data_IF_697839937713
#
_entry.id   IF_697839937713
#
_cell.length_a   1.000
_cell.length_b   1.000
_cell.length_c   1.000
_cell.angle_alpha   90.00
_cell.angle_beta   90.00
_cell.angle_gamma   90.00
#
_symmetry.space_group_name_H-M   'P 1'
#
loop_
_entity.id
_entity.type
_entity.pdbx_description
1 polymer ?
#
# COMPACT_ATOMS: atom_id res chain seq x y z
N UNK A 1 -7.12 39.93 11.10
CA UNK A 1 -5.85 39.80 11.03
C UNK A 1 -5.29 39.04 9.68
N UNK A 2 -3.84 39.69 9.56
CA UNK A 2 -3.14 39.07 8.40
C UNK A 2 -2.78 37.16 8.58
N UNK A 3 -3.01 36.09 7.52
CA UNK A 3 -3.07 35.10 7.51
C UNK A 3 -1.37 34.74 7.96
N UNK A 4 -1.12 33.39 8.74
CA UNK A 4 0.36 32.65 9.42
C UNK A 4 0.04 31.33 7.87
N UNK A 5 -0.99 31.24 6.96
CA UNK A 5 -0.52 30.23 6.19
C UNK A 5 0.57 30.38 5.64
N UNK A 6 1.26 31.54 5.05
CA UNK A 6 2.24 31.65 4.13
C UNK A 6 3.26 31.21 5.05
N UNK A 7 3.66 31.75 6.16
CA UNK A 7 4.65 31.01 7.28
C UNK A 7 4.41 29.73 7.33
N UNK A 8 4.07 28.73 6.86
CA UNK A 8 4.20 27.69 7.05
C UNK A 8 4.39 27.13 5.62
N UNK A 9 3.81 27.61 4.56
CA UNK A 9 4.54 26.97 3.10
C UNK A 9 5.84 27.50 2.82
N UNK A 10 6.72 29.01 3.48
CA UNK A 10 7.55 29.17 3.56
C UNK A 10 8.65 28.32 4.34
N UNK A 11 8.16 27.40 4.89
CA UNK A 11 8.96 26.79 5.78
C UNK A 11 9.07 25.19 5.14
N UNK A 12 8.18 24.65 4.82
CA UNK A 12 8.01 23.37 4.09
C UNK A 12 9.68 23.15 3.71
N UNK A 13 9.98 22.03 3.28
CA UNK A 13 11.24 21.48 2.63
C UNK A 13 12.43 22.65 3.03
N UNK A 14 12.19 23.10 4.35
CA UNK A 14 13.63 24.24 4.35
C UNK A 14 14.52 22.95 6.05
N UNK A 15 15.39 22.92 6.24
CA UNK A 15 16.17 22.69 7.30
C UNK A 15 15.35 23.20 9.07
N UNK A 16 15.67 22.82 9.85
CA UNK A 16 14.96 23.15 11.46
C UNK A 16 15.46 24.96 11.74
N UNK A 17 17.07 24.64 11.24
CA UNK A 17 18.14 25.98 11.45
C UNK A 17 17.34 27.11 10.75
N UNK A 18 16.74 26.65 9.61
CA UNK A 18 16.37 28.09 8.78
C UNK A 18 15.47 28.53 9.14
N UNK A 19 15.50 30.08 8.68
CA UNK A 19 14.98 31.17 9.08
C UNK A 19 13.28 31.32 9.18
N UNK A 20 12.99 30.26 8.08
CA UNK A 20 11.40 30.24 7.95
C UNK A 20 10.93 29.45 8.98
N UNK A 21 11.66 28.48 9.33
CA UNK A 21 11.10 27.03 10.35
C UNK A 21 10.92 27.92 11.77
N UNK A 22 12.54 28.98 12.05
CA UNK A 22 12.59 29.24 13.35
C UNK A 22 10.88 30.39 13.27
N UNK A 23 11.25 31.18 13.02
CA UNK A 23 9.85 32.06 12.67
C UNK A 23 8.46 30.84 12.81
N UNK A 24 7.96 30.11 11.96
CA UNK A 24 7.09 28.81 12.39
C UNK A 24 7.31 28.19 14.14
N UNK A 25 8.32 28.25 14.71
CA UNK A 25 8.89 27.90 15.69
C UNK A 25 8.04 28.78 16.84
N UNK A 26 8.83 30.35 16.88
CA UNK A 26 8.16 30.97 17.46
C UNK A 26 6.74 30.99 17.53
N UNK A 27 5.65 31.42 16.38
CA UNK A 27 4.64 31.67 16.09
C UNK A 27 3.85 30.07 16.21
N UNK A 28 4.26 29.20 16.78
CA UNK A 28 3.82 27.97 17.70
C UNK A 28 3.82 28.04 18.88
N UNK A 29 4.38 29.06 19.59
CA UNK A 29 4.96 29.30 21.11
C UNK A 29 6.13 29.19 21.90
N UNK A 30 6.88 28.82 20.85
CA UNK A 30 8.34 28.67 20.77
C UNK A 30 8.87 27.71 21.43
N UNK A 31 7.85 27.45 22.65
CA UNK A 31 8.46 26.01 24.07
C UNK A 31 7.63 24.58 23.59
N UNK A 32 8.83 23.71 23.19
CA UNK A 32 8.87 22.25 22.66
C UNK A 32 8.39 21.81 23.42
N UNK A 33 7.23 20.81 23.90
CA UNK A 33 6.19 19.98 24.89
C UNK A 33 6.53 18.78 24.54
N UNK A 34 6.73 18.05 23.52
CA UNK A 34 7.31 16.82 23.51
C UNK A 34 7.90 16.23 22.04
N UNK A 35 9.01 15.41 21.97
CA UNK A 35 9.56 15.22 20.99
C UNK A 35 9.54 13.87 20.91
N UNK A 36 9.55 13.35 19.64
CA UNK A 36 9.45 11.98 19.24
C UNK A 36 10.24 11.59 17.76
N UNK A 37 11.36 10.54 18.23
CA UNK A 37 12.40 10.25 17.68
C UNK A 37 12.12 9.00 17.13
N UNK A 38 12.08 8.72 15.53
CA UNK A 38 12.37 7.33 14.71
C UNK A 38 13.36 7.14 13.65
N UNK A 39 14.07 6.32 13.37
CA UNK A 39 14.66 6.19 12.32
C UNK A 39 13.51 4.94 11.68
N UNK A 40 12.99 4.79 10.35
CA UNK A 40 12.80 3.94 9.42
C UNK A 40 13.43 4.20 8.35
N UNK A 41 13.09 2.85 6.95
CA UNK A 41 13.54 2.47 6.18
C UNK A 41 14.83 2.13 5.81
N UNK A 42 15.36 1.57 4.86
CA UNK A 42 17.13 1.97 4.87
C UNK A 42 17.32 2.15 3.28
N UNK A 43 18.05 3.25 3.32
CA UNK A 43 18.50 3.75 4.14
C UNK A 43 17.76 4.35 5.29
N UNK A 44 18.54 4.37 6.51
CA UNK A 44 17.36 4.94 7.75
C UNK A 44 16.99 6.28 7.65
N UNK A 45 15.81 6.99 7.58
CA UNK A 45 15.20 8.08 7.31
C UNK A 45 15.45 8.51 9.08
N UNK A 46 15.79 9.41 9.88
CA UNK A 46 14.92 9.68 10.56
C UNK A 46 13.99 11.06 10.97
N UNK A 47 12.73 10.28 11.06
CA UNK A 47 11.62 11.26 11.86
C UNK A 47 11.45 11.51 12.80
N UNK A 48 11.62 12.58 13.34
CA UNK A 48 11.09 13.73 14.34
C UNK A 48 9.72 14.18 14.22
N UNK A 49 9.11 14.32 15.37
CA UNK A 49 7.83 15.05 15.42
C UNK A 49 7.99 15.42 16.78
N UNK A 50 7.99 17.23 16.13
CA UNK A 50 7.89 17.85 17.63
C UNK A 50 6.71 18.64 17.69
N UNK A 51 6.62 18.41 18.95
CA UNK A 51 4.72 19.02 19.40
C UNK A 51 5.25 20.12 20.18
N UNK A 52 4.10 21.21 20.30
CA UNK A 52 3.60 22.18 20.85
C UNK A 52 2.69 22.55 21.74
N UNK A 53 2.83 23.19 22.85
CA UNK A 53 1.73 23.19 23.93
C UNK A 53 0.61 23.99 23.05
N UNK A 54 0.86 24.52 21.97
CA UNK A 54 -0.24 25.52 21.58
C UNK A 54 -0.80 24.43 20.57
N UNK A 55 -0.80 23.23 20.49
CA UNK A 55 -1.50 22.09 19.66
C UNK A 55 -1.07 21.98 18.32
N UNK A 56 0.37 22.79 18.03
CA UNK A 56 0.88 22.53 16.29
C UNK A 56 2.17 21.29 16.80
N UNK A 57 1.92 21.05 15.77
CA UNK A 57 2.97 20.01 15.35
C UNK A 57 4.13 20.18 14.05
N UNK A 58 5.14 19.44 14.39
CA UNK A 58 6.52 19.56 12.89
C UNK A 58 6.58 18.34 12.55
N UNK A 59 7.05 17.95 11.95
CA UNK A 59 7.65 16.37 11.27
C UNK A 59 8.57 17.09 10.69
N UNK A 60 9.49 16.33 11.09
CA UNK A 60 10.98 16.41 10.17
C UNK A 60 11.46 15.12 9.53
N UNK A 61 12.23 15.04 8.88
CA UNK A 61 12.66 13.98 8.00
C UNK A 61 14.42 14.88 8.11
N UNK A 62 14.91 13.84 8.88
CA UNK A 62 16.90 14.63 8.56
C UNK A 62 16.80 15.66 8.76
N UNK A 63 16.02 16.31 9.54
CA UNK A 63 16.25 17.78 10.34
C UNK A 63 15.40 18.88 9.09
N UNK A 64 15.13 17.94 7.97
CA UNK A 64 14.08 18.68 6.50
C UNK A 64 12.79 18.82 7.39
N UNK A 65 12.01 19.93 7.34
CA UNK A 65 10.69 19.98 7.57
C UNK A 65 9.76 19.68 6.47
N UNK A 66 8.73 18.22 6.83
CA UNK A 66 8.01 17.82 5.68
C UNK A 66 6.55 18.03 5.98
N UNK A 67 6.05 17.79 7.19
CA UNK A 67 5.13 18.30 7.15
C UNK A 67 4.60 19.43 8.75
N UNK A 68 3.70 20.02 8.51
CA UNK A 68 3.08 20.94 9.72
C UNK A 68 1.72 20.34 10.03
N UNK A 69 1.27 20.30 11.04
CA UNK A 69 -0.01 19.77 11.59
C UNK A 69 -0.24 20.53 12.86
N UNK A 70 -1.58 20.95 11.91
CA UNK A 70 -2.60 22.12 13.37
C UNK A 70 -3.67 21.27 13.69
N UNK A 71 -3.03 21.08 15.03
CA UNK A 71 -4.41 19.80 15.85
C UNK A 71 -5.77 20.78 16.26
N UNK A 72 -6.73 20.74 15.78
CA UNK A 72 -8.02 21.37 16.62
C UNK A 72 -8.69 20.28 17.52
N UNK A 73 -8.62 19.36 18.06
CA UNK A 73 -8.46 18.99 18.82
C UNK A 73 -7.38 18.18 20.33
N UNK A 74 -7.83 18.18 21.52
CA UNK A 74 -6.68 17.87 22.30
C UNK A 74 -5.80 16.40 21.87
N UNK A 75 -5.19 16.53 21.69
CA UNK A 75 -4.32 15.02 21.57
C UNK A 75 -3.93 14.28 22.83
N UNK A 76 -3.82 15.44 23.95
CA UNK A 76 -3.07 14.70 25.27
C UNK A 76 -3.89 15.49 26.50
N UNK A 77 -4.03 15.54 27.18
CA UNK A 77 -4.22 16.50 28.55
C UNK A 77 -3.36 17.78 28.87
N UNK A 78 -2.59 17.63 28.21
CA UNK A 78 -1.64 18.89 28.23
C UNK A 78 -1.37 19.62 27.27
N UNK A 79 -1.66 18.89 25.79
CA UNK A 79 -1.71 19.80 24.78
C UNK A 79 -3.21 20.51 24.77
N UNK A 80 -3.30 21.88 24.12
CA UNK A 80 -4.10 22.93 23.82
C UNK A 80 -4.90 22.69 22.09
N UNK A 81 -5.54 23.19 22.11
CA UNK A 81 -6.25 22.81 20.42
C UNK A 81 -5.31 24.28 20.09
N UNK A 82 -5.02 24.29 18.81
CA UNK A 82 -4.90 25.51 17.86
C UNK A 82 -6.05 25.90 17.37
N UNK A 83 -6.19 27.65 17.33
CA UNK A 83 -7.29 28.28 17.07
C UNK A 83 -7.32 28.62 15.81
N UNK A 84 -7.59 28.31 15.01
CA UNK A 84 -7.41 27.97 13.39
C UNK A 84 -7.75 29.24 12.73
N UNK A 85 -8.89 30.18 13.66
CA UNK A 85 -9.20 31.65 13.16
C UNK A 85 -7.62 32.63 13.06
N UNK A 86 -6.37 32.15 13.66
CA UNK A 86 -5.26 32.76 13.98
C UNK A 86 -4.41 32.49 12.69
N UNK A 87 -4.63 31.36 12.49
CA UNK A 87 -3.92 30.74 11.25
C UNK A 87 -4.25 31.25 9.43
N UNK A 88 -5.84 30.66 9.34
CA UNK A 88 -6.86 30.98 8.33
C UNK A 88 -7.72 32.16 9.03
N UNK A 89 -7.38 33.56 8.16
CA UNK A 89 -8.30 34.34 8.64
C UNK A 89 -10.29 33.99 8.05
N UNK A 90 -11.05 33.72 8.89
CA UNK A 90 -12.01 33.50 8.56
C UNK A 90 -12.73 32.18 8.59
N UNK A 91 -11.50 31.18 9.09
CA UNK A 91 -11.93 29.96 9.93
C UNK A 91 -11.75 29.63 11.26
N UNK A 92 -12.50 28.58 11.76
CA UNK A 92 -13.05 28.49 12.99
C UNK A 92 -12.27 26.68 13.10
N UNK A 93 -12.36 26.33 14.10
CA UNK A 93 -12.16 24.95 14.86
C UNK A 93 -13.73 24.24 14.44
N UNK A 94 -14.43 24.61 14.42
CA UNK A 94 -15.94 23.86 13.45
C UNK A 94 -16.17 24.08 12.41
N UNK A 95 -14.85 24.27 11.46
CA UNK A 95 -14.89 24.94 10.15
C UNK A 95 -15.61 23.34 9.45
N UNK A 96 -16.41 23.63 8.26
CA UNK A 96 -16.37 21.91 7.23
C UNK A 96 -15.57 22.23 6.50
N UNK A 97 -15.89 21.17 5.27
CA UNK A 97 -15.37 21.70 4.24
C UNK A 97 -15.51 22.58 3.23
N UNK A 98 -16.99 22.78 3.41
CA UNK A 98 -17.40 24.00 2.60
C UNK A 98 -17.06 25.51 3.02
N UNK A 99 -16.97 25.48 4.47
CA UNK A 99 -16.48 27.04 5.00
C UNK A 99 -14.92 26.75 4.81
N UNK A 100 -14.22 25.75 4.73
CA UNK A 100 -12.94 26.30 4.26
C UNK A 100 -12.47 26.45 2.72
N UNK A 101 -13.73 25.72 1.97
CA UNK A 101 -13.37 26.41 0.36
C UNK A 101 -13.59 27.78 0.21
N UNK A 102 -14.96 28.63 1.48
CA UNK A 102 -14.51 29.90 1.05
C UNK A 102 -13.24 31.20 1.62
N UNK A 103 -12.59 30.51 2.59
CA UNK A 103 -11.50 31.06 2.84
C UNK A 103 -10.18 30.67 2.78
N UNK A 104 -10.06 29.30 2.03
CA UNK A 104 -8.74 28.58 1.48
C UNK A 104 -8.56 29.13 0.05
N UNK A 105 -7.80 30.09 -0.63
CA UNK A 105 -7.34 30.15 -2.00
C UNK A 105 -6.57 29.38 -2.79
N UNK A 106 -7.66 28.26 -2.77
CA UNK A 106 -7.12 27.13 -3.40
C UNK A 106 -8.08 26.10 -3.73
N UNK A 107 -7.93 25.39 -4.76
CA UNK A 107 -8.93 23.94 -5.97
C UNK A 107 -8.88 22.80 -4.55
N UNK A 108 -10.48 22.70 -4.25
CA UNK A 108 -10.49 21.72 -3.87
C UNK A 108 -10.49 20.48 -4.61
N UNK A 109 -9.36 19.44 -3.60
CA UNK A 109 -9.59 18.07 -4.27
C UNK A 109 -10.10 16.79 -3.14
N UNK A 110 -9.61 15.53 -3.83
CA UNK A 110 -9.65 14.96 -2.71
C UNK A 110 -8.83 13.30 -3.20
N UNK A 111 -7.99 13.03 -2.33
CA UNK A 111 -6.98 12.24 -1.73
C UNK A 111 -7.81 10.68 -1.75
N UNK A 112 -8.12 9.63 -2.97
CA UNK A 112 -9.12 8.56 -2.30
C UNK A 112 -10.00 8.60 -2.54
N UNK A 113 -11.14 8.68 -1.31
CA UNK A 113 -12.84 8.22 -1.69
C UNK A 113 -13.01 9.40 -0.73
N UNK A 114 -12.43 9.90 0.01
CA UNK A 114 -12.92 10.59 1.14
C UNK A 114 -12.06 11.42 2.00
N UNK A 115 -10.52 11.36 1.71
CA UNK A 115 -9.57 12.62 2.47
C UNK A 115 -9.78 13.80 1.70
N UNK A 116 -10.43 15.24 2.25
CA UNK A 116 -10.47 16.20 1.15
C UNK A 116 -8.81 17.13 1.72
N UNK A 117 -8.58 17.44 0.41
CA UNK A 117 -7.20 18.45 0.42
C UNK A 117 -7.69 19.78 -0.57
N UNK A 118 -6.62 20.75 -0.28
CA UNK A 118 -6.60 21.89 -1.49
C UNK A 118 -5.32 22.27 -1.75
N UNK A 119 -4.78 22.57 -3.24
CA UNK A 119 -3.74 23.15 -3.63
C UNK A 119 -3.44 24.48 -3.55
N UNK A 120 -2.45 24.71 -2.76
CA UNK A 120 -1.84 25.75 -2.67
C UNK A 120 -0.42 26.66 -3.07
N UNK A 121 -0.31 27.70 -3.06
CA UNK A 121 1.15 28.54 -3.42
C UNK A 121 2.17 27.60 -2.95
N UNK A 122 3.31 26.61 -3.32
CA UNK A 122 3.81 25.95 -2.38
C UNK A 122 3.97 24.88 -1.95
N UNK A 123 2.60 24.50 -2.15
CA UNK A 123 2.22 23.08 -1.23
C UNK A 123 0.81 22.58 -1.27
N UNK A 124 0.51 21.91 -0.64
CA UNK A 124 -1.14 21.60 0.13
C UNK A 124 -1.28 21.58 1.49
N UNK A 125 -2.82 21.73 1.56
CA UNK A 125 -3.70 21.71 2.70
C UNK A 125 -4.30 20.99 2.54
N UNK A 126 -4.28 19.35 3.81
CA UNK A 126 -5.33 18.13 3.47
C UNK A 126 -5.77 18.63 5.13
N UNK A 127 -7.23 18.32 5.07
CA UNK A 127 -8.09 18.00 6.01
C UNK A 127 -8.66 17.12 6.66
N UNK A 128 -8.55 16.46 7.82
CA UNK A 128 -8.77 15.70 8.27
C UNK A 128 -9.36 15.87 9.71
N UNK A 129 -10.82 14.83 9.11
CA UNK A 129 -11.90 15.08 9.40
C UNK A 129 -12.19 13.76 10.34
N UNK A 130 -13.17 13.25 11.47
CA UNK A 130 -13.86 12.37 11.93
C UNK A 130 -14.17 11.40 11.29
N UNK A 131 -13.31 10.04 11.44
CA UNK A 131 -14.44 8.94 10.67
C UNK A 131 -14.11 9.18 8.92
N UNK A 132 -13.16 9.87 8.89
CA UNK A 132 -12.66 10.39 7.33
C UNK A 132 -14.05 10.41 6.41
N UNK A 133 -15.34 10.86 7.04
CA UNK A 133 -16.37 11.06 6.29
C UNK A 133 -17.12 12.58 7.24
N UNK A 134 -16.70 12.77 8.25
CA UNK A 134 -17.78 13.72 8.78
C UNK A 134 -17.46 15.39 8.25
N UNK A 135 -16.99 15.65 7.44
CA UNK A 135 -15.92 17.02 6.53
C UNK A 135 -17.37 17.83 6.50
N UNK A 136 -18.93 17.47 6.36
CA UNK A 136 -20.06 18.45 6.35
C UNK A 136 -20.86 18.71 7.46
N UNK A 137 -20.29 18.24 8.86
CA UNK A 137 -20.42 18.23 10.27
C UNK A 137 -19.82 19.27 10.90
N UNK A 138 -20.03 20.55 11.55
CA UNK A 138 -19.49 21.36 12.36
C UNK A 138 -18.81 20.57 13.32
N UNK A 139 -17.67 21.05 13.67
CA UNK A 139 -16.88 20.28 15.33
C UNK A 139 -16.65 19.36 14.68
N UNK A 140 -16.36 18.38 13.82
CA UNK A 140 -15.82 17.14 13.02
C UNK A 140 -14.27 17.16 12.72
N UNK A 141 -13.50 18.46 12.46
CA UNK A 141 -12.38 18.53 12.01
C UNK A 141 -11.62 18.27 13.17
N UNK A 142 -10.41 17.58 13.25
CA UNK A 142 -9.74 17.10 13.97
C UNK A 142 -8.01 17.32 13.82
N UNK A 143 -7.59 17.65 12.12
CA UNK A 143 -6.40 18.80 12.46
C UNK A 143 -6.47 19.23 10.51
N UNK A 144 -5.48 20.21 10.39
CA UNK A 144 -4.84 20.71 9.07
C UNK A 144 -3.67 19.98 9.21
N UNK A 145 -3.18 19.48 7.82
CA UNK A 145 -2.05 18.72 7.80
C UNK A 145 -1.47 20.05 6.64
N UNK A 146 -0.05 20.42 6.46
CA UNK A 146 0.17 21.08 5.41
C UNK A 146 1.55 19.90 5.02
N UNK A 147 1.87 20.17 3.71
CA UNK A 147 2.96 19.06 2.55
C UNK A 147 3.23 19.73 1.84
N UNK A 148 4.51 19.44 1.00
CA UNK A 148 4.87 19.80 0.04
C UNK A 148 4.10 19.20 -1.27
N UNK A 149 4.12 17.62 -0.23
CA UNK A 149 4.03 16.29 -1.52
C UNK A 149 2.07 16.55 -1.61
N UNK A 150 2.16 16.06 -2.47
CA UNK A 150 0.24 16.17 -3.18
C UNK A 150 -0.23 14.72 -2.76
N UNK A 151 -1.13 15.36 -1.43
CA UNK A 151 -2.42 14.22 -0.19
C UNK A 151 -2.61 12.84 -1.99
N UNK A 152 -2.44 11.92 -1.04
CA UNK A 152 -2.68 10.63 -2.07
C UNK A 152 -1.56 10.02 -3.07
N UNK A 153 -0.68 11.07 -3.04
CA UNK A 153 0.24 10.38 -4.44
C UNK A 153 1.35 10.07 -3.50
N UNK A 154 1.84 10.05 -2.54
CA UNK A 154 2.63 10.11 -1.36
C UNK A 154 2.06 9.52 -0.30
N UNK A 155 3.65 8.53 0.74
CA UNK A 155 2.88 8.36 2.18
C UNK A 155 2.71 9.93 2.76
N UNK A 156 2.21 9.74 3.59
CA UNK A 156 1.44 10.41 4.88
C UNK A 156 3.04 10.87 5.88
N UNK A 157 3.40 11.33 6.24
CA UNK A 157 4.96 11.76 7.34
C UNK A 157 4.51 11.27 8.60
N UNK A 158 2.70 11.64 8.98
CA UNK A 158 2.09 11.15 10.17
C UNK A 158 1.94 9.65 10.34
N UNK A 159 2.45 9.00 9.27
CA UNK A 159 2.35 7.22 9.68
C UNK A 159 3.82 6.77 9.79
N UNK A 160 5.34 7.67 9.84
CA UNK A 160 6.89 6.75 10.15
C UNK A 160 6.62 6.43 11.15
N UNK A 161 5.51 7.14 12.23
CA UNK A 161 4.97 5.99 13.32
C UNK A 161 4.42 4.91 13.75
N UNK A 162 4.27 4.70 12.43
CA UNK A 162 3.17 3.54 12.37
C UNK A 162 3.87 2.45 13.50
N UNK A 163 3.36 2.00 14.18
CA UNK A 163 3.17 0.63 15.45
C UNK A 163 3.04 -0.45 14.71
N UNK A 164 2.71 -0.91 13.64
CA UNK A 164 2.61 -1.88 12.86
C UNK A 164 3.81 -2.35 11.83
N UNK A 165 4.06 -1.32 10.92
CA UNK A 165 4.88 -1.55 10.18
C UNK A 165 6.64 -0.85 10.14
N UNK A 166 6.48 0.27 10.88
CA UNK A 166 8.12 1.13 10.89
C UNK A 166 8.80 0.52 12.09
N UNK A 167 8.28 -0.66 12.57
CA UNK A 167 8.96 -1.40 13.86
C UNK A 167 9.51 -3.00 13.74
N UNK A 168 9.66 -3.11 12.24
CA UNK A 168 9.83 -4.39 11.67
C UNK A 168 10.95 -4.36 11.54
N UNK A 169 11.71 -3.47 11.04
CA UNK A 169 13.18 -2.76 10.76
C UNK A 169 14.35 -3.49 11.92
N UNK A 170 14.96 -4.89 12.01
CA UNK A 170 15.77 -4.72 13.07
C UNK A 170 17.11 -4.32 12.56
N UNK A 171 17.99 -3.66 13.54
CA UNK A 171 19.55 -3.33 13.47
C UNK A 171 20.15 -3.76 14.42
N UNK A 172 21.29 -4.43 13.80
CA UNK A 172 22.56 -5.10 14.69
C UNK A 172 23.25 -4.01 15.95
N UNK A 173 24.22 -3.82 16.04
CA UNK A 173 25.44 -3.55 17.00
C UNK A 173 25.65 -2.21 16.32
N UNK A 174 26.17 -2.11 15.40
CA UNK A 174 26.59 -1.22 14.57
C UNK A 174 25.49 -0.22 13.72
N UNK A 175 24.18 -0.79 13.94
CA UNK A 175 22.63 0.03 13.68
C UNK A 175 22.91 -0.62 12.21
N UNK A 176 23.73 -1.37 11.50
CA UNK A 176 22.93 -1.84 9.92
C UNK A 176 21.72 -2.50 10.28
N UNK A 177 21.19 -2.20 9.04
CA UNK A 177 20.30 -3.42 9.01
C UNK A 177 20.39 -4.89 8.81
N UNK A 178 19.58 -5.95 10.03
CA UNK A 178 19.88 -6.49 10.21
C UNK A 178 19.21 -7.63 8.90
N UNK A 179 18.90 -7.89 7.67
CA UNK A 179 18.23 -8.36 6.53
C UNK A 179 17.76 -9.76 7.58
N UNK A 180 18.13 -10.14 7.84
CA UNK A 180 17.61 -12.03 8.24
C UNK A 180 16.74 -11.69 9.67
N UNK A 181 17.17 -11.54 10.44
CA UNK A 181 15.93 -10.37 11.43
C UNK A 181 14.90 -9.92 10.86
N UNK A 182 14.95 -8.57 10.37
CA UNK A 182 14.28 -8.14 10.05
C UNK A 182 12.93 -8.57 8.48
N UNK A 183 13.41 -9.85 8.18
CA UNK A 183 12.90 -10.51 6.95
C UNK A 183 11.90 -11.58 8.08
N UNK A 184 12.51 -12.02 9.13
CA UNK A 184 11.86 -12.92 9.82
C UNK A 184 10.78 -12.18 10.97
N UNK A 185 10.88 -11.05 11.36
CA UNK A 185 10.19 -10.02 11.59
C UNK A 185 9.18 -9.55 10.80
N UNK A 186 9.39 -9.49 9.45
CA UNK A 186 8.34 -9.09 8.47
C UNK A 186 7.01 -10.28 8.08
N UNK A 187 7.81 -11.61 8.05
CA UNK A 187 7.15 -12.75 8.04
C UNK A 187 6.32 -13.15 8.93
N UNK A 188 6.21 -12.72 10.04
CA UNK A 188 5.37 -13.04 11.30
C UNK A 188 4.69 -12.06 11.56
N UNK A 189 4.82 -10.65 10.90
CA UNK A 189 3.86 -9.55 10.70
C UNK A 189 2.69 -9.97 9.50
N UNK A 190 3.22 -10.70 8.75
CA UNK A 190 2.14 -11.13 7.78
C UNK A 190 1.19 -12.37 8.31
N UNK A 191 2.18 -13.28 8.83
CA UNK A 191 1.85 -14.34 9.49
C UNK A 191 0.50 -14.09 10.41
N UNK A 192 0.34 -12.72 10.77
CA UNK A 192 -0.14 -12.70 11.66
C UNK A 192 -1.38 -11.44 11.16
N UNK A 193 -1.50 -11.03 9.61
CA UNK A 193 -2.09 -10.69 9.72
C UNK A 193 -1.94 -9.12 9.89
N UNK A 194 -0.97 -8.74 10.03
CA UNK A 194 -0.70 -7.18 10.40
C UNK A 194 0.10 -7.11 8.93
N UNK A 195 0.26 -7.15 8.08
CA UNK A 195 0.95 -7.09 6.87
C UNK A 195 0.28 -7.92 5.51
N UNK A 196 0.10 -7.50 4.95
CA UNK A 196 -0.55 -8.36 3.94
C UNK A 196 0.33 -8.54 2.56
N UNK A 197 0.43 -9.58 1.97
CA UNK A 197 1.69 -9.65 0.97
C UNK A 197 1.09 -9.22 -0.75
N UNK A 198 1.71 -8.62 -1.22
CA UNK A 198 1.24 -8.83 -2.47
C UNK A 198 1.58 -10.23 -3.78
N UNK A 199 0.68 -10.31 -3.87
CA UNK A 199 0.92 -11.96 -4.87
C UNK A 199 1.69 -11.77 -6.08
N UNK A 200 1.48 -10.69 -6.24
CA UNK A 200 2.66 -10.31 -7.61
C UNK A 200 3.74 -10.50 -7.74
N UNK A 201 4.41 -10.13 -6.36
CA UNK A 201 5.56 -10.12 -6.04
C UNK A 201 6.47 -11.63 -5.22
N UNK A 202 7.71 -11.40 -5.19
CA UNK A 202 8.11 -12.47 -4.35
C UNK A 202 7.98 -12.46 -3.00
N UNK A 203 7.33 -13.99 -2.41
CA UNK A 203 7.01 -13.98 -0.86
C UNK A 203 8.03 -13.47 -0.20
N UNK A 204 7.82 -13.02 1.20
CA UNK A 204 8.28 -12.59 2.08
C UNK A 204 9.56 -14.36 2.58
N UNK A 205 8.87 -14.84 2.62
CA UNK A 205 9.64 -16.14 2.52
C UNK A 205 10.68 -16.96 1.59
N UNK A 206 10.41 -16.29 0.70
CA UNK A 206 11.60 -16.49 -0.52
C UNK A 206 12.37 -15.60 -0.70
N UNK A 207 12.47 -14.46 -0.05
CA UNK A 207 13.59 -13.36 -0.23
C UNK A 207 14.80 -13.62 -0.30
N UNK A 208 15.14 -14.33 0.93
CA UNK A 208 16.50 -14.89 1.16
C UNK A 208 17.04 -16.00 0.39
N UNK A 209 16.14 -16.83 0.14
CA UNK A 209 17.00 -18.14 -0.75
C UNK A 209 16.86 -17.55 -2.27
N UNK A 210 16.01 -16.98 -2.69
CA UNK A 210 15.94 -16.46 -3.86
C UNK A 210 16.91 -15.36 -3.99
N UNK A 211 17.40 -14.03 -3.41
CA UNK A 211 18.25 -13.81 -3.26
C UNK A 211 19.76 -14.22 -3.42
N UNK A 212 20.09 -15.03 -2.20
CA UNK A 212 21.52 -16.38 -2.21
C UNK A 212 21.86 -17.30 -3.72
N UNK A 213 20.36 -17.08 -3.99
CA UNK A 213 20.46 -18.27 -5.60
C UNK A 213 21.34 -17.28 -6.32
N UNK A 214 21.57 -16.09 -6.74
CA UNK A 214 21.96 -15.43 -8.01
C UNK A 214 21.27 -15.74 -9.20
N UNK A 215 19.94 -16.37 -9.36
CA UNK A 215 19.22 -16.19 -10.20
C UNK A 215 18.34 -15.36 -10.57
N UNK A 216 18.59 -13.95 -9.66
CA UNK A 216 17.85 -12.47 -10.15
C UNK A 216 18.73 -11.62 -10.03
N UNK A 217 19.34 -10.62 -10.21
CA UNK A 217 19.95 -9.40 -10.17
C UNK A 217 19.21 -9.03 -8.68
N UNK A 218 17.98 -8.89 -8.92
CA UNK A 218 17.21 -7.52 -8.17
C UNK A 218 15.94 -8.50 -7.17
N UNK A 219 15.95 -8.95 -6.28
CA UNK A 219 14.61 -9.48 -5.46
C UNK A 219 14.40 -8.54 -4.32
N UNK A 220 12.85 -8.52 -4.88
CA UNK A 220 11.64 -7.57 -3.57
C UNK A 220 10.63 -8.15 -3.53
N UNK A 221 10.43 -7.88 -1.92
CA UNK A 221 8.79 -8.49 -1.90
C UNK A 221 8.08 -6.96 -1.12
N UNK A 222 7.00 -7.12 -1.48
CA UNK A 222 5.71 -6.06 -1.32
C UNK A 222 4.88 -6.32 -0.52
N UNK A 223 4.87 -5.30 0.74
CA UNK A 223 3.76 -5.92 1.45
C UNK A 223 2.66 -4.54 2.02
N UNK A 224 1.14 -4.78 1.96
CA UNK A 224 0.66 -3.44 2.20
C UNK A 224 0.69 -3.67 4.17
N UNK A 225 0.65 -2.76 4.26
CA UNK A 225 0.39 -2.47 5.96
C UNK A 225 -1.04 -2.48 5.94
N UNK A 226 -1.71 -3.33 7.15
CA UNK A 226 -3.42 -2.97 7.34
C UNK A 226 -3.73 -1.79 8.42
N UNK A 227 -2.81 -1.17 8.45
CA UNK A 227 -3.06 -0.69 9.35
C UNK A 227 -2.68 1.06 8.95
N UNK A 228 -1.41 1.58 8.47
CA UNK A 228 -1.36 2.43 7.56
C UNK A 228 -1.74 2.53 6.41
N UNK A 229 -1.28 1.51 5.52
CA UNK A 229 -2.13 1.29 4.51
C UNK A 229 -0.87 1.24 2.91
N UNK A 230 0.34 1.94 3.75
CA UNK A 230 1.50 2.20 3.25
C UNK A 230 1.92 0.77 2.98
N UNK A 231 2.77 0.55 1.57
CA UNK A 231 3.42 -0.36 0.92
C UNK A 231 4.79 -0.61 1.70
N UNK A 232 5.21 -2.14 1.99
CA UNK A 232 6.38 -2.04 3.19
C UNK A 232 7.48 -2.63 1.70
N UNK A 233 8.16 -2.01 1.27
CA UNK A 233 9.29 -2.65 -0.24
C UNK A 233 10.38 -3.31 0.91
N UNK A 234 11.01 -4.56 0.89
CA UNK A 234 12.11 -4.38 1.01
C UNK A 234 12.72 -5.64 -0.35
N UNK A 235 14.00 -4.78 -0.77
CA UNK A 235 14.80 -4.97 -1.67
C UNK A 235 16.08 -5.71 -1.66
N UNK A 236 16.49 -7.08 -2.05
CA UNK A 236 17.94 -7.34 -1.98
C UNK A 236 18.67 -7.09 -3.26
N UNK A 237 19.87 -6.79 -3.76
CA UNK A 237 20.10 -6.25 -5.11
C UNK A 237 21.71 -7.16 -4.94
N UNK A 238 22.64 -7.25 -6.11
CA UNK A 238 23.57 -7.78 -6.06
C UNK A 238 24.80 -6.85 -5.72
N UNK A 239 25.58 -6.64 -5.08
CA UNK A 239 26.48 -5.52 -4.57
C UNK A 239 26.09 -4.52 -4.03
N UNK A 240 24.40 -4.37 -4.03
CA UNK A 240 24.04 -2.99 -3.76
C UNK A 240 23.80 -3.40 -1.95
N UNK A 241 23.86 -2.16 -1.26
CA UNK A 241 23.22 -2.51 0.08
C UNK A 241 21.29 -2.87 0.41
N UNK A 242 21.19 -3.68 1.05
CA UNK A 242 19.52 -4.08 1.53
C UNK A 242 18.34 -2.46 1.32
N UNK A 243 17.80 -2.39 0.77
CA UNK A 243 16.73 -1.10 0.46
C UNK A 243 15.47 -1.78 1.42
N UNK A 244 15.00 -0.73 2.66
CA UNK A 244 13.48 -0.76 3.05
C UNK A 244 12.87 0.73 2.64
N UNK A 245 11.94 0.40 2.13
CA UNK A 245 11.27 1.68 1.88
C UNK A 245 9.08 1.45 2.36
N UNK A 246 9.02 2.91 2.64
CA UNK A 246 7.68 2.43 2.74
C UNK A 246 6.87 3.48 1.47
N UNK A 247 6.22 2.52 0.89
CA UNK A 247 5.47 3.64 -0.40
C UNK A 247 4.06 3.85 -0.53
N UNK A 248 3.66 4.58 -1.43
CA UNK A 248 2.37 5.03 -1.79
C UNK A 248 1.73 3.59 -2.50
N UNK A 249 1.19 3.11 -2.97
CA UNK A 249 0.86 1.93 -3.55
C UNK A 249 1.07 2.38 -5.29
N UNK A 250 0.81 3.84 -5.84
CA UNK A 250 1.34 4.35 -7.42
C UNK A 250 3.00 3.64 -7.28
N UNK A 251 3.21 4.38 -6.15
CA UNK A 251 5.15 4.61 -6.33
C UNK A 251 5.57 3.22 -6.13
N UNK A 252 5.02 2.27 -4.88
CA UNK A 252 5.53 0.72 -5.03
C UNK A 252 5.20 0.00 -6.47
N UNK A 253 4.16 0.67 -7.13
CA UNK A 253 4.06 -0.41 -8.36
C UNK A 253 4.62 0.27 -10.19
N UNK A 254 5.35 1.41 -9.51
CA UNK A 254 6.28 1.71 -10.76
C UNK A 254 7.90 0.83 -10.91
N UNK A 255 7.82 0.36 -9.46
CA UNK A 255 8.97 -0.97 -9.46
C UNK A 255 9.26 -2.23 -10.44
N UNK A 256 10.26 -2.54 -10.21
CA UNK A 256 9.90 -3.31 -11.49
C UNK A 256 11.02 -4.69 -11.23
N UNK A 257 10.65 -6.04 -11.50
CA UNK A 257 10.46 -7.60 -11.49
C UNK A 257 11.09 -7.76 -12.71
N UNK A 258 11.82 -8.88 -12.53
CA UNK A 258 11.97 -9.96 -13.64
C UNK A 258 11.06 -11.08 -13.50
N UNK A 259 10.77 -11.78 -14.11
CA UNK A 259 10.23 -13.39 -14.08
C UNK A 259 11.47 -13.96 -12.87
N UNK A 260 9.86 -14.37 -11.75
CA UNK A 260 10.27 -15.30 -10.47
C UNK A 260 11.07 -16.85 -11.67
N UNK A 261 12.24 -17.28 -10.72
CA UNK A 261 12.67 -18.50 -11.44
C UNK A 261 11.77 -19.60 -10.50
N UNK A 262 11.72 -20.85 -11.46
CA UNK A 262 10.79 -21.74 -10.55
C UNK A 262 11.86 -22.25 -9.34
N UNK A 263 10.74 -22.76 -8.00
CA UNK A 263 11.53 -23.11 -7.06
C UNK A 263 12.55 -24.00 -7.24
N UNK A 264 12.08 -25.25 -7.87
CA UNK A 264 12.80 -26.04 -8.46
C UNK A 264 14.49 -26.04 -8.74
N UNK A 265 15.04 -24.53 -8.73
CA UNK A 265 16.34 -23.88 -9.15
C UNK A 265 17.08 -23.42 -8.34
N UNK A 266 15.83 -22.98 -7.18
CA UNK A 266 17.28 -22.17 -5.31
C UNK A 266 16.47 -22.68 -4.67
N UNK A 267 15.05 -23.56 -4.38
CA UNK A 267 14.49 -23.78 -2.85
C UNK A 267 15.20 -25.06 -2.38
N UNK A 268 15.03 -25.65 -1.15
CA UNK A 268 15.47 -26.62 -0.08
C UNK A 268 14.24 -27.52 -0.71
N UNK A 269 14.52 -28.82 -0.46
CA UNK A 269 13.92 -29.93 -0.70
C UNK A 269 12.29 -29.72 0.07
N UNK A 270 12.26 -29.31 0.90
CA UNK A 270 10.37 -29.27 1.61
C UNK A 270 9.91 -28.08 1.14
N UNK A 271 10.77 -27.08 0.43
CA UNK A 271 9.94 -25.59 0.06
C UNK A 271 9.58 -26.34 -2.07
N UNK A 272 10.47 -26.94 -2.68
CA UNK A 272 9.88 -27.50 -3.49
C UNK A 272 8.83 -28.48 -3.37
N UNK A 273 9.06 -29.48 -2.56
CA UNK A 273 7.69 -30.56 -2.10
C UNK A 273 6.46 -29.60 -1.80
N UNK A 274 6.73 -28.08 -1.48
CA UNK A 274 5.35 -27.98 -1.40
C UNK A 274 5.01 -27.05 -2.54
N UNK A 275 6.01 -26.64 -3.70
CA UNK A 275 5.66 -25.85 -4.92
C UNK A 275 5.04 -27.19 -5.22
N UNK A 276 5.25 -28.12 -5.68
CA UNK A 276 5.04 -29.28 -6.18
C UNK A 276 3.68 -29.58 -6.11
N UNK A 277 3.16 -29.36 -4.97
CA UNK A 277 2.03 -29.76 -4.35
C UNK A 277 0.90 -28.73 -4.24
N UNK A 278 1.12 -27.21 -4.50
CA UNK A 278 0.30 -25.92 -5.05
C UNK A 278 -0.19 -26.34 -6.17
N UNK A 279 -0.95 -25.01 -6.48
CA UNK A 279 -1.65 -24.80 -8.22
C UNK A 279 -0.40 -24.31 -8.70
N UNK A 280 -0.30 -25.04 -9.90
CA UNK A 280 1.25 -24.03 -11.09
C UNK A 280 -0.08 -23.86 -12.08
N UNK A 281 0.26 -22.79 -13.27
CA UNK A 281 0.34 -22.19 -14.61
C UNK A 281 0.62 -23.91 -15.31
N UNK A 282 -0.40 -23.85 -16.50
CA UNK A 282 -0.68 -24.63 -17.14
C UNK A 282 -0.21 -23.84 -18.38
N UNK A 283 -1.30 -22.75 -18.99
CA UNK A 283 -1.51 -21.88 -20.16
C UNK A 283 -2.54 -21.26 -19.46
N UNK A 284 -2.53 -19.93 -20.94
CA UNK A 284 -3.97 -19.11 -20.86
C UNK A 284 -3.85 -18.61 -21.99
N UNK A 285 -5.03 -17.81 -22.31
CA UNK A 285 -5.52 -16.94 -23.53
C UNK A 285 -5.61 -16.08 -22.77
N UNK A 286 -4.78 -14.44 -22.91
CA UNK A 286 -4.85 -13.43 -22.53
C UNK A 286 -6.15 -12.58 -22.18
N UNK A 287 -5.84 -11.96 -21.29
CA UNK A 287 -8.01 -11.46 -20.93
C UNK A 287 -8.64 -12.24 -21.27
N UNK A 288 -8.68 -13.49 -21.26
CA UNK A 288 -9.97 -14.67 -21.13
C UNK A 288 -9.92 -16.01 -20.26
N UNK A 289 -8.56 -16.15 -19.86
CA UNK A 289 -8.89 -17.54 -18.80
C UNK A 289 -7.64 -17.93 -19.25
N UNK A 290 -7.59 -18.35 -17.57
CA UNK A 290 -6.23 -19.56 -17.91
C UNK A 290 -6.33 -21.12 -16.71
N UNK A 291 -5.74 -21.57 -17.14
CA UNK A 291 -5.50 -23.11 -16.79
C UNK A 291 -4.58 -23.54 -16.15
N UNK A 292 -5.03 -23.92 -14.92
CA UNK A 292 -3.65 -24.24 -14.16
C UNK A 292 -3.91 -25.40 -12.87
N UNK A 293 -2.88 -26.04 -12.71
CA UNK A 293 -2.87 -27.64 -12.14
C UNK A 293 -2.92 -27.85 -11.00
N UNK A 294 -3.42 -28.39 -10.52
CA UNK A 294 -3.06 -29.04 -8.95
C UNK A 294 -3.28 -30.40 -8.16
N UNK A 295 -2.04 -31.11 -7.81
CA UNK A 295 -2.66 -32.69 -7.62
C UNK A 295 -2.57 -33.42 -8.83
N UNK A 296 -2.35 -33.44 -9.82
CA UNK A 296 -2.90 -34.03 -11.48
C UNK A 296 -4.31 -34.00 -11.74
N UNK A 297 -4.68 -32.22 -11.40
CA UNK A 297 -6.36 -31.71 -11.53
C UNK A 297 -6.28 -30.74 -12.07
N UNK A 298 -7.33 -30.25 -13.00
CA UNK A 298 -6.93 -28.97 -13.79
C UNK A 298 -8.24 -27.99 -13.38
N UNK A 299 -7.46 -27.25 -13.33
CA UNK A 299 -8.82 -25.86 -13.15
C UNK A 299 -8.83 -24.76 -14.25
N UNK A 300 -9.76 -24.53 -14.86
CA UNK A 300 -10.33 -23.21 -15.28
C UNK A 300 -10.41 -21.81 -14.70
N UNK A 301 -10.05 -21.46 -14.63
CA UNK A 301 -10.77 -19.74 -14.01
C UNK A 301 -10.67 -18.93 -15.56
N UNK A 302 -11.84 -18.33 -15.62
CA UNK A 302 -12.73 -17.87 -16.82
C UNK A 302 -13.29 -16.72 -16.13
N UNK A 303 -12.59 -15.78 -17.15
CA UNK A 303 -13.56 -14.19 -16.95
C UNK A 303 -14.83 -14.31 -17.72
N UNK A 304 -15.54 -13.56 -16.84
CA UNK A 304 -16.97 -13.20 -16.97
C UNK A 304 -17.30 -11.60 -16.65
N UNK A 305 -18.59 -11.36 -17.47
CA UNK A 305 -18.94 -9.97 -17.10
C UNK A 305 -20.23 -10.15 -15.86
N UNK A 306 -19.77 -8.93 -15.08
CA UNK A 306 -21.19 -9.18 -14.10
C UNK A 306 -21.93 -8.06 -14.76
N UNK A 307 -21.37 -7.04 -15.34
CA UNK A 307 -21.75 -5.11 -15.62
C UNK A 307 -20.85 -5.16 -16.14
N UNK A 308 -21.91 -3.91 -17.59
CA UNK A 308 -20.78 -3.12 -18.46
C UNK A 308 -19.68 -2.20 -17.19
N UNK A 309 -19.41 -2.66 -16.25
CA UNK A 309 -18.57 -1.65 -15.14
C UNK A 309 -17.67 -2.56 -14.57
N UNK A 310 -18.35 -3.98 -14.52
CA UNK A 310 -17.43 -4.92 -13.63
C UNK A 310 -17.27 -5.84 -13.85
N UNK A 311 -16.20 -6.62 -13.92
CA UNK A 311 -15.69 -8.05 -14.36
C UNK A 311 -15.47 -8.88 -12.93
N UNK A 312 -15.13 -9.98 -13.58
CA UNK A 312 -14.70 -11.02 -12.54
C UNK A 312 -13.98 -12.31 -12.77
N UNK A 313 -14.40 -13.52 -12.48
CA UNK A 313 -13.61 -15.00 -13.00
C UNK A 313 -14.15 -15.82 -12.03
N UNK A 314 -15.06 -17.33 -12.61
CA UNK A 314 -14.75 -18.62 -11.82
C UNK A 314 -14.12 -19.32 -12.24
N UNK A 315 -13.60 -19.92 -11.14
CA UNK A 315 -12.74 -20.84 -11.28
C UNK A 315 -13.27 -22.34 -10.84
N UNK A 316 -13.48 -22.89 -12.02
CA UNK A 316 -13.70 -24.24 -12.48
C UNK A 316 -12.69 -25.76 -11.85
N UNK A 317 -12.63 -26.66 -11.75
CA UNK A 317 -12.23 -27.74 -11.70
C UNK A 317 -13.02 -28.35 -12.77
N UNK A 318 -12.01 -28.86 -13.70
CA UNK A 318 -12.57 -29.87 -15.28
C UNK A 318 -12.81 -31.48 -14.67
N UNK A 319 -14.23 -31.87 -15.05
CA UNK A 319 -14.75 -32.60 -14.57
C UNK A 319 -14.22 -33.94 -15.74
N UNK A 320 -13.90 -35.32 -15.14
CA UNK A 320 -13.34 -36.56 -16.12
C UNK A 320 -13.67 -35.79 -17.90
N UNK A 321 -14.79 -35.68 -18.15
CA UNK A 321 -15.14 -35.30 -19.44
C UNK A 321 -14.54 -34.61 -20.32
N UNK A 322 -14.55 -33.23 -19.45
CA UNK A 322 -13.83 -31.90 -19.67
C UNK A 322 -12.68 -32.12 -19.79
N UNK A 323 -11.93 -32.61 -19.05
CA UNK A 323 -10.50 -33.02 -18.26
C UNK A 323 -10.18 -33.76 -20.30
N UNK A 324 -10.70 -34.91 -20.31
CA UNK A 324 -10.66 -36.15 -21.29
C UNK A 324 -10.67 -35.38 -22.93
N UNK A 325 -11.78 -34.49 -23.23
CA UNK A 325 -12.12 -33.24 -24.26
C UNK A 325 -10.16 -32.11 -24.47
N UNK A 326 -10.57 -31.78 -23.38
CA UNK A 326 -8.98 -30.77 -23.16
C UNK A 326 -7.73 -31.56 -24.04
N UNK A 327 -7.88 -32.88 -23.38
CA UNK A 327 -6.61 -33.76 -24.03
C UNK A 327 -6.70 -33.95 -25.62
N UNK A 328 -7.76 -34.02 -26.12
CA UNK A 328 -7.95 -34.66 -27.06
C UNK A 328 -7.85 -33.33 -28.37
N UNK A 329 -8.70 -32.33 -28.14
CA UNK A 329 -9.18 -31.01 -28.87
C UNK A 329 -8.36 -29.82 -28.43
N UNK A 330 -7.66 -30.23 -27.21
CA UNK A 330 -6.84 -28.88 -26.52
C UNK A 330 -7.51 -27.97 -26.32
N UNK A 331 -6.60 -26.62 -26.80
CA UNK A 331 -6.68 -25.10 -26.23
C UNK A 331 -8.59 -24.59 -26.87
N UNK A 332 -8.78 -25.17 -27.85
CA UNK A 332 -9.89 -24.48 -28.30
C UNK A 332 -11.06 -25.55 -27.74
N UNK A 333 -10.87 -26.53 -27.13
CA UNK A 333 -11.92 -27.02 -25.70
C UNK A 333 -12.32 -25.89 -24.86
N UNK A 334 -10.93 -25.53 -24.24
CA UNK A 334 -11.21 -24.19 -23.23
C UNK A 334 -11.26 -22.91 -23.45
N UNK A 335 -11.35 -22.38 -24.88
CA UNK A 335 -11.98 -21.36 -25.48
C UNK A 335 -13.50 -21.55 -25.20
N UNK A 336 -14.26 -22.74 -25.95
CA UNK A 336 -15.41 -22.89 -26.03
C UNK A 336 -15.65 -22.92 -24.48
N UNK A 337 -15.17 -23.36 -23.63
CA UNK A 337 -15.80 -23.80 -22.09
C UNK A 337 -15.69 -22.57 -21.81
N UNK A 338 -15.07 -21.67 -22.03
CA UNK A 338 -14.37 -20.47 -21.18
C UNK A 338 -15.50 -19.27 -21.62
N UNK A 339 -15.92 -19.17 -23.12
CA UNK A 339 -16.73 -18.84 -23.87
C UNK A 339 -18.70 -19.29 -23.00
N UNK A 340 -18.82 -20.32 -23.37
CA UNK A 340 -20.18 -20.75 -21.67
C UNK A 340 -20.16 -20.62 -20.73
N UNK A 341 -18.83 -19.95 -20.16
CA UNK A 341 -19.24 -19.12 -18.67
C UNK A 341 -19.36 -18.00 -18.71
N UNK A 342 -18.61 -17.54 -19.68
CA UNK A 342 -18.93 -16.27 -19.58
C UNK A 342 -20.38 -15.54 -19.95
N UNK A 343 -21.09 -16.38 -21.26
CA UNK A 343 -22.45 -15.97 -21.37
C UNK A 343 -23.36 -17.28 -20.63
N UNK A 344 -22.76 -17.32 -19.39
CA UNK A 344 -23.74 -18.36 -18.59
C UNK A 344 -23.72 -18.05 -17.35
N UNK A 345 -23.40 -16.23 -17.13
CA UNK A 345 -23.52 -15.75 -15.76
C UNK A 345 -23.25 -16.46 -14.36
N UNK A 346 -22.16 -16.90 -14.09
CA UNK A 346 -21.58 -17.73 -13.04
C UNK A 346 -21.87 -16.91 -12.07
N UNK A 347 -22.30 -15.71 -11.63
CA UNK A 347 -23.11 -14.99 -10.50
C UNK A 347 -24.53 -15.16 -9.97
N UNK A 348 -25.04 -15.69 -11.18
CA UNK A 348 -26.40 -15.83 -10.84
C UNK A 348 -26.42 -17.65 -10.77
N UNK A 349 -27.54 -18.00 -9.27
CA UNK A 349 -27.93 -19.04 -8.75
C UNK A 349 -28.40 -19.80 -9.73
N UNK A 350 -29.43 -19.36 -10.45
CA UNK A 350 -29.30 -19.92 -11.94
C UNK A 350 -28.95 -20.56 -12.80
N UNK A 351 -27.37 -20.59 -12.97
CA UNK A 351 -26.31 -20.57 -13.71
C UNK A 351 -25.72 -21.77 -13.35
N UNK A 352 -25.82 -22.93 -14.78
CA UNK A 352 -25.04 -24.11 -14.35
C UNK A 352 -23.59 -24.35 -13.71
N UNK A 353 -23.02 -22.92 -13.79
CA UNK A 353 -21.80 -22.65 -13.22
C UNK A 353 -21.29 -22.11 -12.08
N UNK A 354 -23.06 -21.61 -11.46
CA UNK A 354 -22.80 -20.73 -10.08
C UNK A 354 -22.05 -22.36 -8.72
N UNK A 355 -22.77 -22.99 -9.07
CA UNK A 355 -22.23 -24.18 -7.52
C UNK A 355 -21.07 -25.20 -8.16
N UNK A 356 -20.44 -24.87 -9.03
CA UNK A 356 -19.24 -25.22 -9.75
C UNK A 356 -18.44 -24.06 -9.34
N UNK A 357 -18.33 -23.02 -9.01
CA UNK A 357 -17.41 -21.81 -9.03
C UNK A 357 -17.00 -21.60 -7.86
N UNK A 358 -15.66 -22.54 -7.77
CA UNK A 358 -14.76 -22.67 -6.26
C UNK A 358 -14.53 -21.54 -5.52
N UNK A 359 -14.06 -19.99 -5.98
CA UNK A 359 -14.51 -18.61 -5.43
C UNK A 359 -15.23 -18.73 -4.90
N UNK A 360 -16.76 -19.18 -4.86
CA UNK A 360 -17.80 -18.63 -4.01
C UNK A 360 -17.75 -19.63 -2.60
N UNK A 361 -16.96 -20.46 -2.44
CA UNK A 361 -17.30 -21.51 -1.66
C UNK A 361 -16.50 -21.38 -0.27
N UNK A 362 -16.63 -21.53 0.71
CA UNK A 362 -15.75 -21.34 2.41
C UNK A 362 -14.34 -21.16 1.83
N UNK A 363 -14.07 -22.33 1.16
CA UNK A 363 -12.58 -22.13 0.70
C UNK A 363 -12.00 -21.40 -0.56
N UNK A 364 -12.84 -20.67 -0.95
CA UNK A 364 -12.70 -19.37 -2.11
C UNK A 364 -11.46 -18.51 -2.07
N UNK A 365 -11.10 -18.01 -0.36
CA UNK A 365 -10.43 -17.47 -0.33
C UNK A 365 -8.96 -18.16 -0.33
N UNK A 366 -8.86 -19.17 -0.22
CA UNK A 366 -7.80 -20.07 -0.46
C UNK A 366 -7.34 -19.87 -1.60
N UNK A 367 -8.54 -20.38 -2.47
CA UNK A 367 -8.22 -20.73 -4.32
C UNK A 367 -7.85 -19.34 -4.79
N UNK A 368 -8.56 -18.34 -4.34
CA UNK A 368 -7.99 -17.04 -4.97
C UNK A 368 -6.44 -16.78 -4.68
N UNK A 369 -6.05 -17.24 -3.35
CA UNK A 369 -4.47 -17.05 -3.01
C UNK A 369 -4.05 -17.90 -4.24
N UNK A 370 -4.31 -19.18 -4.03
CA UNK A 370 -3.80 -20.16 -4.75
C UNK A 370 -3.22 -19.97 -6.35
N UNK A 371 -4.79 -19.26 -7.07
CA UNK A 371 -4.56 -19.15 -8.62
C UNK A 371 -3.62 -17.79 -8.65
N UNK A 372 -3.59 -16.67 -7.63
CA UNK A 372 -2.93 -16.52 -7.51
C UNK A 372 -1.39 -16.40 -7.65
N UNK A 373 -0.55 -16.94 -6.79
CA UNK A 373 -0.02 -17.17 -6.74
C UNK A 373 0.61 -17.84 -7.97
N UNK A 374 -0.46 -18.75 -8.74
CA UNK A 374 0.23 -19.74 -9.80
C UNK A 374 0.45 -18.97 -10.98
N UNK A 375 -0.51 -17.32 -10.98
CA UNK A 375 -0.34 -17.32 -12.82
C UNK A 375 0.85 -15.81 -12.14
N UNK A 376 1.36 -15.45 -11.22
CA UNK A 376 1.96 -14.71 -11.24
C UNK A 376 2.97 -14.00 -11.67
N UNK A 377 3.50 -14.69 -13.12
CA UNK A 377 4.40 -14.02 -13.83
C UNK A 377 3.54 -14.38 -15.30
N UNK A 378 2.30 -14.84 -15.43
CA UNK A 378 1.43 -14.97 -16.31
C UNK A 378 0.39 -13.76 -16.52
N UNK A 379 0.25 -12.44 -15.57
CA UNK A 379 -0.74 -11.49 -15.67
C UNK A 379 0.19 -10.37 -16.42
N UNK A 380 -0.66 -9.63 -17.21
CA UNK A 380 -0.36 -8.31 -17.38
C UNK A 380 -0.07 -6.83 -16.52
N UNK A 381 0.35 -7.30 -15.27
CA UNK A 381 0.66 -6.74 -14.26
C UNK A 381 2.23 -7.10 -14.12
N UNK A 382 2.81 -8.69 -14.72
CA UNK A 382 3.85 -9.26 -14.84
C UNK A 382 4.48 -8.62 -16.06
N UNK A 383 4.12 -8.20 -16.74
CA UNK A 383 4.10 -7.95 -18.36
C UNK A 383 4.72 -6.59 -18.17
N UNK A 384 3.94 -5.70 -17.29
CA UNK A 384 4.30 -4.23 -17.49
C UNK A 384 5.77 -4.31 -16.76
N UNK A 385 5.73 -4.97 -15.58
CA UNK A 385 6.97 -4.61 -14.42
C UNK A 385 8.37 -5.04 -15.42
N UNK A 386 8.25 -6.02 -16.47
CA UNK A 386 9.57 -6.79 -17.24
C UNK A 386 9.48 -5.86 -18.42
N UNK A 387 8.78 -5.14 -19.03
CA UNK A 387 8.71 -4.47 -20.03
C UNK A 387 9.06 -3.01 -19.48
N UNK A 388 10.05 -2.43 -19.61
CA UNK A 388 10.33 -0.87 -19.39
C UNK A 388 11.68 -0.48 -19.80
#
# INVERSE_FOLDING_TARGET
MASRLPMILDALARAERDAPVRRLIEALGGEKFTATERSFGEPAVLSRRVRFASGGELILHDDTLVAVVLHTVPTSSETSTVDLSEWIPGATNAATLDDFKKVINGRRRFAGFGTPYFELDGGYARAEFKDHRGWNDPGNLESLVFTVEQPGLTCRPEDDNCTACSQLLVRDETEMLDVEETVHAITDAAASGVLKEDVSWVSIRDLLPLHASGLMERVESQLTCQTCRRILCITLEHGVGPTVSHLALNEARQHRLGPIPPVDAWGDDARVAEERDAMHYVDHEPGRWFLVEQAGQLFLDARYVVTNMVDDSALLQLDAAEAAQYRTVGRAFLADLAERIHDGSPHREESPFFSRDLKRGPEGAAYREAMSKAIVNHTWLAQQRSVS
#
